data_IF_310786017224
#
_entry.id   IF_310786017224
#
_cell.length_a   1.000
_cell.length_b   1.000
_cell.length_c   1.000
_cell.angle_alpha   90.00
_cell.angle_beta   90.00
_cell.angle_gamma   90.00
#
_symmetry.space_group_name_H-M   'P 1'
#
loop_
_entity.id
_entity.type
_entity.pdbx_description
1 polymer ?
#
# COMPACT_ATOMS: atom_id res chain seq x y z
N UNK A 1 14.41 -9.78 -15.62
CA UNK A 1 13.63 -8.88 -14.88
C UNK A 1 13.52 -8.90 -13.72
N UNK A 2 14.24 -8.10 -12.25
CA UNK A 2 14.46 -7.91 -10.82
C UNK A 2 12.81 -8.88 -10.49
N UNK A 3 11.73 -8.79 -11.12
CA UNK A 3 10.15 -9.14 -10.52
C UNK A 3 9.34 -9.61 -11.90
N UNK A 4 9.02 -10.91 -11.23
CA UNK A 4 8.55 -12.05 -11.97
C UNK A 4 7.08 -11.31 -12.50
N UNK A 5 6.94 -9.78 -12.64
CA UNK A 5 5.54 -9.55 -13.25
C UNK A 5 6.09 -8.34 -13.53
N UNK A 6 5.81 -7.98 -15.09
CA UNK A 6 6.08 -6.60 -15.47
C UNK A 6 4.71 -5.76 -15.37
N UNK A 7 4.96 -4.88 -14.42
CA UNK A 7 3.94 -3.50 -14.04
C UNK A 7 3.52 -2.75 -15.41
N UNK A 8 4.83 -2.48 -16.10
CA UNK A 8 4.29 -1.77 -16.86
C UNK A 8 4.79 -0.21 -16.74
N UNK A 9 4.96 0.89 -17.59
CA UNK A 9 5.28 2.42 -17.12
C UNK A 9 4.22 2.99 -16.26
N UNK A 10 2.36 2.81 -17.01
CA UNK A 10 1.39 3.16 -16.18
C UNK A 10 1.88 2.86 -14.89
N UNK A 11 1.81 1.96 -14.15
CA UNK A 11 1.72 1.43 -12.71
C UNK A 11 3.04 2.29 -11.72
N UNK A 12 4.55 2.54 -12.92
CA UNK A 12 4.76 3.42 -12.18
C UNK A 12 4.98 5.03 -11.77
N UNK A 13 4.39 5.74 -13.21
CA UNK A 13 4.20 6.80 -13.54
C UNK A 13 2.89 6.99 -12.15
N UNK A 14 1.70 5.92 -12.06
CA UNK A 14 0.75 6.49 -10.85
C UNK A 14 1.17 6.47 -9.76
N UNK A 15 2.05 5.33 -9.57
CA UNK A 15 2.60 5.03 -8.11
C UNK A 15 3.84 6.07 -7.56
N UNK A 16 4.71 6.73 -8.11
CA UNK A 16 5.90 7.57 -8.30
C UNK A 16 5.38 9.05 -8.94
N UNK A 17 4.90 8.81 -10.25
CA UNK A 17 5.43 10.12 -10.84
C UNK A 17 4.25 10.91 -10.44
N UNK A 18 2.94 10.16 -10.27
CA UNK A 18 1.54 11.58 -10.04
C UNK A 18 1.62 11.54 -8.23
N UNK A 19 2.55 11.13 -7.41
CA UNK A 19 2.53 11.13 -6.33
C UNK A 19 2.20 13.02 -6.21
N UNK A 20 1.47 13.30 -5.26
CA UNK A 20 0.78 14.67 -4.80
C UNK A 20 1.75 15.63 -4.08
N UNK A 21 2.85 15.04 -3.14
CA UNK A 21 3.58 15.21 -2.15
C UNK A 21 5.01 15.99 -2.62
N UNK A 22 5.53 15.57 -3.87
CA UNK A 22 6.34 15.96 -3.80
C UNK A 22 5.99 16.71 -5.75
N UNK A 23 7.20 17.22 -6.09
CA UNK A 23 7.66 17.73 -7.73
C UNK A 23 8.09 16.87 -8.55
N UNK A 24 8.67 15.27 -7.93
CA UNK A 24 9.73 15.26 -8.94
C UNK A 24 9.51 13.32 -8.37
N UNK A 25 9.88 12.72 -9.32
CA UNK A 25 10.55 11.20 -8.84
C UNK A 25 10.73 10.87 -7.87
N UNK A 26 10.93 10.61 -6.55
CA UNK A 26 11.67 10.35 -5.73
C UNK A 26 11.96 8.78 -6.03
N UNK A 27 13.39 8.75 -6.58
CA UNK A 27 14.19 7.66 -7.33
C UNK A 27 15.61 7.66 -6.98
N UNK A 28 16.16 7.07 -6.25
CA UNK A 28 17.73 6.83 -6.56
C UNK A 28 18.33 5.62 -7.43
N UNK A 29 19.29 5.82 -8.83
CA UNK A 29 19.57 4.51 -9.44
C UNK A 29 20.94 4.09 -9.38
N UNK A 30 21.32 3.30 -9.17
CA UNK A 30 22.76 2.77 -8.77
C UNK A 30 23.02 1.96 -10.43
N UNK A 31 24.04 3.12 -10.93
CA UNK A 31 24.91 3.26 -12.45
C UNK A 31 26.15 2.37 -12.11
N UNK A 32 26.79 1.50 -13.05
CA UNK A 32 27.70 0.93 -13.33
C UNK A 32 28.04 0.96 -15.21
N UNK A 33 28.75 2.09 -15.21
CA UNK A 33 28.77 1.79 -16.81
C UNK A 33 27.61 3.18 -17.24
N UNK A 34 27.29 2.86 -17.89
CA UNK A 34 25.65 2.59 -18.91
C UNK A 34 24.91 2.14 -18.11
N UNK A 35 25.10 1.14 -17.42
CA UNK A 35 23.98 0.01 -17.08
C UNK A 35 23.18 0.61 -15.53
N UNK A 36 22.45 0.60 -15.40
CA UNK A 36 21.47 0.67 -14.42
C UNK A 36 21.29 -0.69 -13.74
N UNK A 37 21.93 -0.68 -12.29
CA UNK A 37 22.09 -2.11 -11.68
C UNK A 37 21.23 -1.71 -10.25
N UNK A 38 20.99 -0.46 -10.24
CA UNK A 38 19.88 -1.09 -8.88
C UNK A 38 18.89 0.48 -9.03
N UNK A 39 18.08 0.36 -8.21
CA UNK A 39 17.02 1.11 -8.25
C UNK A 39 15.87 1.32 -7.28
N UNK A 40 16.28 2.41 -6.63
CA UNK A 40 15.46 2.43 -4.91
C UNK A 40 14.23 3.78 -5.02
N UNK A 41 13.15 3.49 -5.53
CA UNK A 41 12.09 4.53 -5.62
C UNK A 41 11.55 4.85 -4.05
N UNK A 42 10.76 5.64 -4.17
CA UNK A 42 10.33 6.38 -2.71
C UNK A 42 8.86 6.44 -2.84
N UNK A 43 7.86 6.24 -2.40
CA UNK A 43 6.55 7.36 -2.13
C UNK A 43 6.75 7.96 -0.76
N UNK A 44 6.11 9.50 -1.18
CA UNK A 44 5.87 10.57 -0.12
C UNK A 44 4.43 10.22 0.31
N UNK A 45 4.75 10.98 1.71
CA UNK A 45 3.16 10.99 2.22
C UNK A 45 3.27 12.14 3.40
N UNK A 46 2.08 12.38 3.47
CA UNK A 46 2.17 13.97 4.66
C UNK A 46 1.20 12.66 5.35
N UNK A 47 2.58 12.77 6.62
CA UNK A 47 1.90 12.13 8.23
C UNK A 47 1.22 13.44 9.14
N UNK A 48 0.70 12.98 9.76
CA UNK A 48 0.18 13.57 10.87
C UNK A 48 0.13 13.30 12.37
N UNK A 49 0.31 14.15 13.79
CA UNK A 49 -0.13 14.05 14.76
C UNK A 49 -0.75 14.87 15.36
N UNK A 50 -1.69 14.84 16.25
CA UNK A 50 -2.57 16.08 16.43
C UNK A 50 -2.87 17.03 14.95
N UNK A 51 -2.32 18.31 15.42
CA UNK A 51 -2.09 19.43 14.20
C UNK A 51 -0.90 19.44 13.65
N UNK A 52 0.20 18.84 13.88
CA UNK A 52 1.40 18.65 13.45
C UNK A 52 1.54 17.86 11.70
N UNK A 53 2.02 18.41 11.09
CA UNK A 53 2.27 17.14 10.21
C UNK A 53 3.70 17.08 9.43
N UNK A 54 4.11 15.96 9.02
CA UNK A 54 5.14 16.10 8.25
C UNK A 54 5.50 15.54 6.89
N UNK A 55 6.15 15.85 6.40
CA UNK A 55 6.90 15.15 5.03
C UNK A 55 7.71 13.73 5.11
N UNK A 56 7.13 12.71 4.86
CA UNK A 56 7.48 11.15 5.08
C UNK A 56 7.92 10.51 3.92
N UNK A 57 8.70 10.10 3.59
CA UNK A 57 9.14 9.21 2.33
C UNK A 57 9.14 7.68 2.63
N UNK A 58 8.75 6.63 2.20
CA UNK A 58 8.34 5.45 2.09
C UNK A 58 9.05 4.89 1.36
N UNK A 59 10.55 3.91 0.99
CA UNK A 59 11.12 3.02 0.37
C UNK A 59 10.31 1.47 0.30
N UNK A 60 9.83 1.74 -1.88
CA UNK A 60 8.95 0.39 -2.08
C UNK A 60 9.99 0.44 -3.23
N UNK A 61 9.68 -1.27 -3.71
CA UNK A 61 10.08 -1.72 -4.96
C UNK A 61 11.49 -1.65 -4.94
N UNK A 62 12.37 -1.51 -4.34
CA UNK A 62 13.94 -1.43 -3.83
C UNK A 62 14.39 -2.63 -4.56
N UNK A 63 14.98 -2.55 -5.57
CA UNK A 63 15.60 -3.61 -6.48
C UNK A 63 17.16 -3.38 -6.87
N UNK A 64 18.10 -4.58 -6.76
CA UNK A 64 19.27 -4.71 -7.23
C UNK A 64 19.14 -5.53 -8.24
N UNK A 65 20.32 -5.57 -9.08
CA UNK A 65 20.35 -6.53 -10.11
C UNK A 65 21.26 -7.64 -9.51
N UNK A 66 20.38 -9.20 -10.28
CA UNK A 66 21.32 -10.31 -9.28
C UNK A 66 22.71 -10.35 -9.52
N UNK A 67 23.22 -9.89 -10.29
CA UNK A 67 25.15 -9.90 -10.46
C UNK A 67 25.64 -9.05 -9.31
N UNK A 68 24.92 -7.73 -9.02
CA UNK A 68 25.50 -6.79 -8.28
C UNK A 68 24.71 -6.95 -7.05
N UNK A 69 24.44 -7.86 -6.84
CA UNK A 69 23.96 -8.29 -5.24
C UNK A 69 25.30 -8.47 -4.13
N UNK A 70 24.84 -7.70 -2.71
CA UNK A 70 25.70 -8.01 -1.74
C UNK A 70 27.23 -6.94 -2.21
N UNK A 71 27.27 -6.23 -2.75
CA UNK A 71 28.37 -5.31 -2.95
C UNK A 71 28.06 -3.70 -2.10
N UNK A 72 27.29 -3.92 -1.35
CA UNK A 72 26.80 -2.59 -0.67
C UNK A 72 25.19 -1.60 -1.42
N UNK A 73 24.84 -2.09 -2.64
CA UNK A 73 24.65 -1.03 -3.82
C UNK A 73 23.21 -0.40 -2.91
N UNK A 74 22.41 -1.55 -2.11
CA UNK A 74 20.87 -0.98 -1.20
C UNK A 74 21.93 0.03 -0.48
N UNK A 75 22.30 -0.23 0.53
CA UNK A 75 23.20 0.37 1.39
C UNK A 75 23.54 1.97 1.17
N UNK A 76 24.21 2.22 0.21
CA UNK A 76 24.83 3.71 -0.63
C UNK A 76 23.66 3.92 -1.04
N UNK A 77 22.58 3.52 -1.93
CA UNK A 77 21.38 4.58 -2.35
C UNK A 77 20.72 4.91 -0.96
N UNK A 78 20.55 3.74 0.01
CA UNK A 78 20.04 4.33 1.23
C UNK A 78 20.33 5.81 1.77
N UNK A 79 21.33 5.31 1.96
CA UNK A 79 22.17 6.22 2.76
C UNK A 79 22.31 8.03 1.84
N UNK A 80 22.42 8.11 0.62
CA UNK A 80 22.49 9.09 0.07
C UNK A 80 20.95 9.48 -0.69
N UNK A 81 20.04 8.88 -0.30
CA UNK A 81 18.42 9.15 -0.40
C UNK A 81 18.29 9.85 1.44
N UNK A 82 18.86 9.06 2.06
CA UNK A 82 18.51 9.64 3.42
C UNK A 82 19.30 11.21 3.56
N UNK A 83 20.25 11.61 2.76
CA UNK A 83 21.05 12.42 2.84
C UNK A 83 19.99 13.71 2.09
N UNK A 84 20.17 13.08 1.19
CA UNK A 84 19.36 14.25 -0.24
C UNK A 84 18.13 14.65 0.25
N UNK A 85 17.28 13.89 1.35
CA UNK A 85 15.91 14.36 0.76
C UNK A 85 16.04 14.91 2.35
N UNK A 86 16.78 14.36 3.52
CA UNK A 86 17.03 15.74 4.32
C UNK A 86 17.33 16.95 4.63
N UNK A 87 17.99 17.49 3.30
CA UNK A 87 18.35 19.23 2.87
C UNK A 87 17.14 19.56 2.31
N UNK A 88 16.04 18.50 1.76
CA UNK A 88 14.90 19.12 1.21
C UNK A 88 13.73 19.06 2.35
N UNK A 89 13.67 18.95 3.48
CA UNK A 89 12.61 19.17 4.26
C UNK A 89 11.96 17.92 4.79
N UNK A 90 12.29 16.70 4.42
CA UNK A 90 11.77 15.31 5.04
C UNK A 90 12.28 14.79 5.74
N UNK A 91 11.07 15.30 7.19
CA UNK A 91 11.43 14.63 8.36
C UNK A 91 11.40 13.02 8.73
N UNK A 92 10.83 12.45 8.13
CA UNK A 92 10.50 11.40 8.36
C UNK A 92 10.73 10.17 7.18
N UNK A 93 11.35 8.90 7.73
CA UNK A 93 11.40 7.86 6.95
C UNK A 93 10.76 6.75 7.62
N UNK A 94 9.38 6.03 7.23
CA UNK A 94 9.45 4.70 7.44
C UNK A 94 9.43 3.76 6.46
N UNK A 95 9.36 2.87 7.11
CA UNK A 95 9.31 1.25 5.92
C UNK A 95 8.08 0.32 6.57
N UNK A 96 7.83 -0.29 5.89
CA UNK A 96 7.31 -1.85 5.90
C UNK A 96 7.96 -3.17 5.13
N UNK A 97 9.50 -2.93 5.81
CA UNK A 97 10.28 -4.45 5.12
C UNK A 97 9.51 -5.61 5.31
N UNK A 98 10.19 -6.35 4.25
CA UNK A 98 10.16 -7.96 4.33
C UNK A 98 11.53 -8.26 5.20
N UNK A 99 11.22 -9.55 5.10
CA UNK A 99 12.32 -10.71 6.09
C UNK A 99 13.97 -10.48 5.41
N UNK A 100 13.95 -10.24 4.11
CA UNK A 100 15.02 -10.24 3.18
C UNK A 100 15.60 -8.76 3.41
N UNK A 101 15.29 -7.83 3.45
CA UNK A 101 15.43 -6.36 3.32
C UNK A 101 15.75 -5.61 5.05
N UNK A 102 15.22 -6.51 5.62
CA UNK A 102 15.28 -5.86 7.55
C UNK A 102 16.29 -5.99 8.16
N UNK A 103 17.02 -6.93 7.72
CA UNK A 103 18.60 -6.64 8.40
C UNK A 103 19.08 -5.62 7.75
N UNK A 104 19.50 -4.94 6.56
CA UNK A 104 19.94 -4.22 6.07
C UNK A 104 19.17 -2.81 6.45
N UNK A 105 17.85 -2.85 6.60
CA UNK A 105 17.37 -1.65 7.60
C UNK A 105 18.35 -1.16 8.91
N UNK A 106 17.93 -2.43 9.41
CA UNK A 106 18.54 -2.30 10.85
C UNK A 106 19.91 -1.92 10.98
N UNK A 107 20.91 -2.47 9.79
CA UNK A 107 22.45 -1.91 10.15
C UNK A 107 22.11 -0.13 9.81
N UNK A 108 21.32 0.23 9.20
CA UNK A 108 21.44 1.52 9.03
C UNK A 108 20.55 2.49 9.75
N UNK A 109 20.30 1.94 10.99
CA UNK A 109 19.79 2.64 12.34
C UNK A 109 18.64 2.79 12.09
N UNK A 110 17.70 1.80 11.47
CA UNK A 110 16.36 2.32 11.34
C UNK A 110 15.90 0.99 12.36
N UNK A 111 14.95 1.67 13.11
CA UNK A 111 14.14 0.98 14.81
C UNK A 111 12.97 0.97 14.45
N UNK A 112 12.62 -0.26 15.06
CA UNK A 112 11.25 -1.04 14.90
C UNK A 112 10.29 -0.32 15.62
N UNK A 113 9.30 0.04 15.29
CA UNK A 113 7.95 0.62 15.97
C UNK A 113 7.27 -0.15 16.53
N UNK A 114 6.62 -0.96 15.54
CA UNK A 114 5.63 -1.78 15.96
C UNK A 114 5.77 -3.44 14.97
N UNK A 115 5.07 -4.43 14.97
CA UNK A 115 5.12 -5.47 14.22
C UNK A 115 3.96 -5.16 13.40
N UNK A 116 4.25 -6.12 12.18
CA UNK A 116 3.09 -5.85 10.70
C UNK A 116 2.13 -6.72 11.22
N UNK A 117 1.05 -6.91 11.55
CA UNK A 117 -0.26 -7.46 11.77
C UNK A 117 -1.02 -7.87 9.81
N UNK A 118 -0.63 -8.98 9.60
CA UNK A 118 -1.74 -8.98 8.15
C UNK A 118 -3.11 -9.96 8.89
N UNK A 119 -4.35 -10.00 8.43
CA UNK A 119 -4.86 -10.83 8.38
C UNK A 119 -5.69 -10.83 6.63
N UNK A 120 -6.09 -12.21 6.62
CA UNK A 120 -6.83 -12.85 5.39
C UNK A 120 -8.04 -12.86 5.55
N UNK A 121 -8.98 -12.68 4.78
CA UNK A 121 -10.15 -13.28 4.81
C UNK A 121 -10.47 -13.60 2.99
N UNK A 122 -10.19 -15.06 2.79
CA UNK A 122 -10.39 -15.93 1.52
C UNK A 122 -11.93 -16.22 1.82
N UNK A 123 -12.18 -15.00 0.08
CA UNK A 123 -13.32 -15.51 -0.32
C UNK A 123 -13.67 -16.70 -1.37
N UNK A 124 -12.45 -16.56 -2.00
CA UNK A 124 -12.42 -17.80 -3.01
C UNK A 124 -11.34 -18.75 -2.79
N UNK A 125 -11.44 -19.83 -2.28
CA UNK A 125 -10.74 -20.70 -1.81
C UNK A 125 -10.17 -21.43 -3.26
N UNK A 126 -10.89 -21.55 -4.36
CA UNK A 126 -10.93 -21.51 -5.49
C UNK A 126 -9.97 -21.19 -6.48
N UNK A 127 -9.87 -20.14 -6.36
CA UNK A 127 -8.49 -18.65 -7.00
C UNK A 127 -7.88 -18.77 -5.88
N UNK A 128 -7.77 -18.77 -4.31
CA UNK A 128 -6.21 -18.41 -3.57
C UNK A 128 -5.45 -19.76 -3.55
N UNK A 129 -5.86 -20.76 -3.45
CA UNK A 129 -5.40 -22.18 -2.56
C UNK A 129 -4.18 -21.94 -4.23
N UNK A 130 -4.53 -22.24 -5.73
CA UNK A 130 -3.86 -22.39 -6.45
C UNK A 130 -2.25 -21.19 -6.80
N UNK A 131 -2.53 -20.35 -6.02
CA UNK A 131 -1.59 -19.34 -5.57
C UNK A 131 -0.35 -19.49 -4.89
N UNK A 132 -0.58 -20.52 -3.96
CA UNK A 132 -0.12 -20.92 -2.65
C UNK A 132 0.33 -22.43 -2.59
N UNK A 133 -0.40 -23.21 -3.65
CA UNK A 133 0.19 -24.45 -3.73
C UNK A 133 -0.12 -24.79 -5.44
N UNK A 134 0.74 -26.16 -5.77
CA UNK A 134 1.13 -26.41 -6.88
C UNK A 134 0.08 -27.55 -7.22
N UNK A 135 -0.41 -28.27 -8.33
CA UNK A 135 -1.01 -29.70 -8.49
C UNK A 135 -2.38 -29.67 -8.26
N UNK A 136 -2.77 -31.07 -8.94
CA UNK A 136 -4.23 -30.85 -9.37
C UNK A 136 -5.23 -31.28 -7.69
N UNK A 137 -4.30 -31.55 -7.35
CA UNK A 137 -4.88 -31.89 -5.28
C UNK A 137 -5.32 -30.62 -4.60
N UNK A 138 -4.46 -29.22 -4.93
CA UNK A 138 -4.60 -27.90 -4.57
C UNK A 138 -5.66 -27.46 -5.22
N UNK A 139 -5.67 -27.75 -6.31
CA UNK A 139 -7.12 -27.11 -7.44
C UNK A 139 -8.50 -27.82 -6.93
N UNK A 140 -8.03 -29.14 -6.62
CA UNK A 140 -9.28 -29.97 -6.35
C UNK A 140 -9.78 -29.18 -4.43
N UNK A 141 -9.03 -28.81 -3.32
CA UNK A 141 -8.71 -28.38 -2.22
C UNK A 141 -9.85 -27.15 -2.65
N UNK A 142 -9.18 -26.67 -3.24
CA UNK A 142 -9.82 -25.14 -3.23
C UNK A 142 -11.12 -25.43 -3.92
N UNK A 143 -11.62 -26.09 -5.02
CA UNK A 143 -12.92 -25.88 -5.78
C UNK A 143 -13.52 -26.66 -4.39
N UNK A 144 -13.60 -27.78 -3.88
CA UNK A 144 -14.63 -28.16 -2.59
C UNK A 144 -14.47 -27.49 -1.67
N UNK A 145 -13.41 -26.68 -0.98
CA UNK A 145 -13.91 -25.66 0.10
C UNK A 145 -14.65 -24.32 0.00
N UNK A 146 -14.59 -24.02 -1.79
CA UNK A 146 -15.66 -22.74 -2.40
C UNK A 146 -16.60 -22.76 -1.86
N UNK A 147 -17.69 -23.63 -1.98
CA UNK A 147 -19.21 -23.90 -1.71
C UNK A 147 -19.45 -23.98 -0.12
N UNK A 148 -18.13 -24.21 0.80
CA UNK A 148 -18.41 -24.05 2.46
C UNK A 148 -18.15 -22.90 3.03
N UNK A 149 -16.82 -21.84 1.94
CA UNK A 149 -16.34 -21.18 2.68
C UNK A 149 -17.74 -19.76 1.77
N UNK A 150 -18.40 -20.24 1.18
CA UNK A 150 -19.54 -19.32 0.73
C UNK A 150 -20.29 -19.31 1.59
N UNK A 151 -20.73 -19.99 1.65
CA UNK A 151 -21.93 -20.69 2.62
C UNK A 151 -21.64 -20.16 4.25
N UNK A 152 -20.04 -20.44 4.18
CA UNK A 152 -20.05 -19.59 5.82
C UNK A 152 -19.92 -18.18 5.68
N UNK A 153 -19.87 -17.25 4.81
CA UNK A 153 -19.82 -16.07 4.45
C UNK A 153 -21.41 -15.52 4.55
N UNK A 154 -22.32 -16.21 3.71
CA UNK A 154 -23.13 -15.73 3.20
C UNK A 154 -24.22 -16.00 5.16
N UNK A 155 -24.28 -16.62 5.46
CA UNK A 155 -24.71 -17.20 7.16
C UNK A 155 -23.89 -15.78 8.03
N UNK A 156 -22.77 -15.64 7.57
CA UNK A 156 -22.20 -14.55 8.47
C UNK A 156 -23.04 -12.90 8.19
N UNK A 157 -23.12 -13.01 7.18
CA UNK A 157 -23.49 -11.82 6.21
C UNK A 157 -25.08 -11.32 6.78
N UNK A 158 -26.15 -12.33 6.51
CA UNK A 158 -27.02 -12.31 7.36
C UNK A 158 -27.07 -12.04 8.77
N UNK A 159 -26.27 -12.30 9.80
CA UNK A 159 -26.16 -12.63 10.99
C UNK A 159 -25.40 -11.17 11.41
N UNK A 160 -25.04 -10.21 10.47
CA UNK A 160 -24.40 -9.34 10.35
C UNK A 160 -24.89 -8.36 9.90
N UNK A 161 -26.40 -8.07 9.86
CA UNK A 161 -26.92 -7.38 9.05
C UNK A 161 -26.70 -5.91 9.85
N UNK A 162 -26.12 -5.05 9.10
CA UNK A 162 -26.50 -3.37 9.53
C UNK A 162 -27.89 -2.94 10.24
N UNK A 163 -27.70 -2.12 10.47
CA UNK A 163 -28.94 -1.43 11.62
C UNK A 163 -30.03 -0.81 10.37
N UNK A 164 -31.32 -0.62 10.54
CA UNK A 164 -31.84 -0.78 9.56
C UNK A 164 -31.78 0.63 8.95
N UNK A 165 -31.60 1.62 10.22
CA UNK A 165 -31.24 3.11 9.97
C UNK A 165 -30.00 2.67 8.98
N UNK A 166 -29.09 1.93 8.62
CA UNK A 166 -27.73 2.23 8.39
C UNK A 166 -27.76 1.99 6.85
N UNK A 167 -28.05 2.87 5.82
CA UNK A 167 -27.71 2.77 4.10
C UNK A 167 -26.35 2.85 3.93
N UNK A 168 -26.08 1.14 2.99
CA UNK A 168 -24.95 1.49 2.40
C UNK A 168 -24.95 1.70 0.84
N UNK A 169 -24.29 2.49 0.23
CA UNK A 169 -24.61 2.88 -1.36
C UNK A 169 -23.08 2.03 -2.12
N UNK A 170 -23.22 1.80 -2.73
CA UNK A 170 -21.87 1.28 -4.14
C UNK A 170 -21.66 2.83 -5.01
N UNK A 171 -20.76 3.19 -4.85
CA UNK A 171 -20.39 3.72 -5.80
C UNK A 171 -19.04 3.60 -6.57
N UNK A 172 -18.87 3.76 -8.03
CA UNK A 172 -18.04 3.20 -8.77
C UNK A 172 -16.98 4.13 -8.94
N UNK A 173 -15.31 3.76 -8.50
CA UNK A 173 -14.34 4.67 -8.65
C UNK A 173 -13.72 4.58 -6.98
N UNK A 174 -13.60 5.50 -6.94
CA UNK A 174 -13.18 6.45 -5.22
C UNK A 174 -13.64 7.83 -5.36
N UNK A 175 -14.80 7.62 -4.75
CA UNK A 175 -15.27 9.00 -3.69
C UNK A 175 -14.29 9.62 -3.03
N UNK A 176 -13.30 10.38 -3.21
CA UNK A 176 -12.25 10.73 -2.34
C UNK A 176 -12.82 11.97 -1.62
N UNK A 177 -13.89 12.60 -2.61
CA UNK A 177 -15.10 13.77 -1.54
C UNK A 177 -15.51 13.50 -0.59
N UNK A 178 -16.43 12.00 -0.26
CA UNK A 178 -16.94 11.52 0.27
C UNK A 178 -16.11 11.01 1.84
N UNK A 179 -14.88 10.18 1.49
CA UNK A 179 -13.42 9.83 1.80
C UNK A 179 -13.04 11.09 2.68
N UNK A 180 -12.95 12.20 2.57
CA UNK A 180 -12.28 12.86 2.67
C UNK A 180 -13.11 14.09 3.89
N UNK A 181 -14.52 14.19 3.54
CA UNK A 181 -15.17 14.13 4.48
C UNK A 181 -15.60 13.64 5.62
N UNK A 182 -15.37 12.16 5.84
CA UNK A 182 -15.67 11.20 6.65
C UNK A 182 -13.78 10.97 7.44
N UNK A 183 -12.83 11.38 6.65
CA UNK A 183 -11.75 11.74 7.75
C UNK A 183 -11.38 13.03 8.58
N UNK A 184 -11.76 14.38 7.93
CA UNK A 184 -12.32 15.40 8.59
C UNK A 184 -13.50 15.34 9.65
N UNK A 185 -14.38 14.70 9.86
CA UNK A 185 -15.38 15.02 10.82
C UNK A 185 -14.83 13.86 11.72
N UNK A 186 -14.14 12.38 11.34
CA UNK A 186 -13.54 11.71 12.51
C UNK A 186 -11.81 11.48 12.33
N UNK A 187 -11.04 12.34 12.62
CA UNK A 187 -9.97 12.06 12.24
C UNK A 187 -9.08 10.99 12.85
N UNK A 188 -8.24 10.38 12.92
CA UNK A 188 -7.46 9.33 13.92
C UNK A 188 -6.99 10.28 14.96
N UNK A 189 -6.42 9.71 16.13
CA UNK A 189 -5.99 10.30 17.07
C UNK A 189 -4.55 9.92 17.11
N UNK A 190 -4.49 8.68 16.64
CA UNK A 190 -3.08 8.65 17.00
C UNK A 190 -2.05 8.95 15.33
N UNK A 191 -0.84 8.81 15.44
CA UNK A 191 -0.12 9.42 13.99
C UNK A 191 -0.06 8.29 12.71
N UNK A 192 -0.58 8.74 11.49
CA UNK A 192 -1.33 8.42 10.80
C UNK A 192 -0.83 8.92 9.17
N UNK A 193 -1.18 9.20 8.45
CA UNK A 193 -1.37 9.25 6.95
C UNK A 193 -1.98 10.35 7.17
N UNK A 194 -2.11 11.27 6.39
CA UNK A 194 -3.05 12.70 6.19
C UNK A 194 -4.39 12.11 5.21
N UNK A 195 -5.62 12.18 5.42
CA UNK A 195 -6.24 11.66 4.12
C UNK A 195 -6.82 12.58 3.63
N UNK A 196 -6.17 13.68 2.68
CA UNK A 196 -7.15 14.70 1.94
C UNK A 196 -7.42 13.34 0.44
N UNK A 197 -8.26 14.79 0.20
CA UNK A 197 -8.65 14.11 -1.32
C UNK A 197 -7.56 14.12 -2.72
N UNK A 198 -6.66 14.82 -2.49
CA UNK A 198 -5.21 13.80 -3.12
C UNK A 198 -4.78 12.66 -2.61
N UNK A 199 -4.97 12.37 -1.75
CA UNK A 199 -4.25 11.17 -0.98
C UNK A 199 -5.08 10.01 -1.31
N UNK A 200 -6.49 10.33 -1.84
CA UNK A 200 -7.46 9.39 -1.72
C UNK A 200 -7.25 8.91 -3.60
N UNK A 201 -7.66 10.05 -4.41
CA UNK A 201 -7.23 9.97 -5.94
C UNK A 201 -6.23 9.24 -6.51
N UNK A 202 -4.93 9.55 -5.72
CA UNK A 202 -3.58 9.13 -5.93
C UNK A 202 -3.38 7.91 -5.28
N UNK A 203 -3.99 7.16 -4.11
CA UNK A 203 -3.55 6.23 -3.70
C UNK A 203 -4.53 5.33 -4.11
N UNK A 204 -5.98 5.02 -4.52
CA UNK A 204 -6.63 4.85 -5.04
C UNK A 204 -6.96 4.72 -6.13
N UNK A 205 -6.50 5.95 -7.36
CA UNK A 205 -6.89 5.91 -8.24
C UNK A 205 -6.00 4.96 -9.50
N UNK A 206 -5.32 3.63 -9.25
CA UNK A 206 -4.52 2.81 -9.38
C UNK A 206 -4.95 2.50 -10.81
N UNK A 207 -4.55 2.50 -12.24
CA UNK A 207 -4.36 2.24 -13.37
C UNK A 207 -4.66 0.43 -13.54
N UNK A 208 -4.56 -0.03 -12.38
CA UNK A 208 -4.32 -1.75 -13.17
C UNK A 208 -5.44 -2.38 -11.82
N UNK A 209 -5.74 -1.61 -11.02
CA UNK A 209 -6.91 -2.26 -10.16
C UNK A 209 -8.13 -1.59 -10.44
N UNK A 210 -9.55 -2.29 -10.93
CA UNK A 210 -10.85 -1.36 -10.68
C UNK A 210 -10.55 -1.52 -8.93
N UNK A 211 -11.64 -0.19 -8.79
CA UNK A 211 -11.87 -0.03 -7.10
C UNK A 211 -13.68 0.54 -7.46
N UNK A 212 -14.17 0.67 -6.07
CA UNK A 212 -15.60 1.19 -5.61
C UNK A 212 -15.47 1.50 -4.27
N UNK A 213 -16.03 2.49 -4.04
CA UNK A 213 -16.20 3.16 -2.97
C UNK A 213 -17.75 2.56 -2.01
N UNK A 214 -17.60 1.91 -0.74
CA UNK A 214 -18.72 1.98 -0.16
C UNK A 214 -18.86 2.79 0.94
N UNK A 215 -20.28 3.46 1.21
CA UNK A 215 -20.18 4.57 1.96
C UNK A 215 -21.89 3.92 2.32
N UNK A 216 -21.48 3.72 3.68
CA UNK A 216 -22.49 4.00 4.92
C UNK A 216 -22.80 5.03 5.61
N UNK A 217 -24.14 5.22 5.26
CA UNK A 217 -24.97 6.83 5.92
C UNK A 217 -26.07 6.49 6.76
N UNK A 218 -26.17 7.32 8.00
CA UNK A 218 -27.19 7.27 9.00
C UNK A 218 -28.33 8.65 8.20
N UNK A 219 -29.51 8.35 8.64
CA UNK A 219 -30.38 9.79 7.84
C UNK A 219 -29.74 10.50 6.71
N UNK A 220 -29.12 9.64 5.48
CA UNK A 220 -28.61 10.34 4.78
C UNK A 220 -27.22 11.15 4.86
N UNK A 221 -26.18 11.03 5.94
CA UNK A 221 -24.82 11.48 6.06
C UNK A 221 -24.06 10.88 6.38
N UNK A 222 -23.14 10.45 5.79
CA UNK A 222 -21.90 9.61 5.71
C UNK A 222 -21.68 9.68 6.80
N UNK A 223 -21.23 7.70 7.80
CA UNK A 223 -21.19 7.85 8.53
C UNK A 223 -19.59 7.02 8.37
N UNK A 224 -19.71 5.76 7.49
CA UNK A 224 -18.53 4.95 7.62
C UNK A 224 -18.64 4.82 5.76
N UNK A 225 -16.73 4.97 5.42
CA UNK A 225 -16.60 4.90 4.26
C UNK A 225 -15.20 3.85 4.08
N UNK A 226 -15.31 3.04 2.59
CA UNK A 226 -14.37 1.64 2.80
C UNK A 226 -14.07 1.22 0.98
#
# INVERSE_FOLDING_TARGET
AVWDRNRGGRWFDWKYGQNPYVDHVPLFVAVRGDEVVGARPFMAFRLRAGDETALALQPADTMVDPGHRRQGIFTRMTERALEFYRERGVELFFNFPNEASLPGYRTLGWRTVDDKRTFYRVQSPDAFVPQYAEGRAATLLGQLAAPIVRSYHEVRTELAQPPPELAVDLRPGVDAAALTNLYRTNPPTKFHARRDEEFYEWRFGSPVWSRSTYVAAENGEPVVGA
#
